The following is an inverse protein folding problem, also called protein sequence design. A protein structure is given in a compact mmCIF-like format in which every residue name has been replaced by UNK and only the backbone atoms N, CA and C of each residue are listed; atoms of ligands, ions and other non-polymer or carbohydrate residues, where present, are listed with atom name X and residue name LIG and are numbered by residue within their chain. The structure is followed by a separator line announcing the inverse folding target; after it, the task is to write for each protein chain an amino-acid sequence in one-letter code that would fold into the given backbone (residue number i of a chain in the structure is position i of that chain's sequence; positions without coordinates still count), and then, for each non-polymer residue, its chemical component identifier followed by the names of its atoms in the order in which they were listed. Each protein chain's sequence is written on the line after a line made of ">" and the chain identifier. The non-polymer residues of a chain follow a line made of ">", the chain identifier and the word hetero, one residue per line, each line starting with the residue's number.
data_IF_187148021626
#
_entry.id   IF_187148021626
#
_cell.length_a   1.000
_cell.length_b   1.000
_cell.length_c   1.000
_cell.angle_alpha   90.00
_cell.angle_beta   90.00
_cell.angle_gamma   90.00
#
_symmetry.space_group_name_H-M   'P 1'
#
loop_
_entity.id
_entity.type
_entity.pdbx_description
1 polymer ?
#
# COMPACT_ATOMS: atom_id res chain seq x y z
N UNK A 1 -4.14 -0.23 32.08
CA UNK A 1 -2.76 -0.06 31.96
C UNK A 1 -2.32 0.45 30.93
N UNK A 2 -1.16 1.01 30.48
CA UNK A 2 -0.55 1.82 29.64
C UNK A 2 -1.18 1.69 27.95
N UNK A 3 -1.65 2.56 27.51
CA UNK A 3 -1.31 3.59 26.18
C UNK A 3 -1.21 2.65 24.96
N UNK A 4 -2.16 2.91 24.07
CA UNK A 4 -1.63 2.70 22.36
C UNK A 4 -1.86 4.20 22.16
N UNK A 5 -1.05 4.56 21.93
CA UNK A 5 -1.46 6.31 20.97
C UNK A 5 -1.23 5.68 19.62
N UNK A 6 -2.67 6.37 18.98
CA UNK A 6 -2.49 6.17 17.57
C UNK A 6 -1.39 7.53 17.16
N UNK A 7 0.14 7.61 17.09
CA UNK A 7 0.86 8.39 17.11
C UNK A 7 0.54 9.07 15.66
N UNK A 8 0.07 9.07 14.32
CA UNK A 8 -0.25 9.92 13.29
C UNK A 8 -1.05 8.65 12.77
N UNK A 9 -2.11 9.37 12.30
CA UNK A 9 -2.99 8.82 11.32
C UNK A 9 -2.71 9.90 9.68
N UNK A 10 -1.72 9.36 9.25
CA UNK A 10 -1.06 9.75 8.50
C UNK A 10 -1.44 8.79 7.09
N UNK A 11 -0.96 9.48 5.32
CA UNK A 11 -1.39 8.33 4.32
C UNK A 11 -0.08 7.45 4.45
N UNK A 12 -0.16 6.41 3.95
CA UNK A 12 1.36 5.56 4.27
C UNK A 12 2.22 5.79 3.01
N UNK A 13 1.47 6.47 1.94
CA UNK A 13 2.74 7.46 1.02
C UNK A 13 2.04 8.31 0.46
N UNK A 14 2.79 9.44 -0.15
CA UNK A 14 1.70 11.07 -0.48
C UNK A 14 1.86 10.19 -2.29
N UNK A 15 1.22 11.28 -3.27
CA UNK A 15 1.07 11.02 -4.53
C UNK A 15 2.15 11.47 -5.14
N UNK A 16 3.06 12.37 -4.62
CA UNK A 16 3.92 13.00 -5.36
C UNK A 16 4.94 11.66 -5.34
N UNK A 17 5.41 10.86 -4.12
CA UNK A 17 5.91 9.85 -4.01
C UNK A 17 5.96 8.57 -4.75
N UNK A 18 4.55 8.44 -5.09
CA UNK A 18 4.13 7.29 -6.35
C UNK A 18 4.19 8.19 -7.47
N UNK A 19 4.07 9.00 -7.78
CA UNK A 19 4.32 9.51 -9.29
C UNK A 19 5.92 9.63 -9.89
N UNK A 20 6.69 9.37 -8.48
CA UNK A 20 8.11 9.51 -8.45
C UNK A 20 8.24 7.96 -8.84
N UNK A 21 7.66 6.65 -8.03
CA UNK A 21 7.88 5.45 -8.11
C UNK A 21 7.21 5.21 -9.56
N UNK A 22 6.45 5.62 -10.46
CA UNK A 22 5.52 5.46 -11.53
C UNK A 22 6.41 6.13 -12.88
N UNK A 23 7.36 6.99 -12.54
CA UNK A 23 7.85 8.02 -13.54
C UNK A 23 7.13 8.43 -14.28
N UNK A 24 5.81 9.10 -13.49
CA UNK A 24 5.18 9.93 -13.91
C UNK A 24 5.59 11.51 -13.81
N UNK A 25 5.92 12.60 -15.09
CA UNK A 25 5.87 13.69 -14.30
C UNK A 25 4.95 15.19 -14.88
N UNK A 26 3.73 14.34 -15.31
CA UNK A 26 2.17 14.99 -15.65
C UNK A 26 1.51 14.78 -14.49
N UNK A 27 0.54 15.57 -14.45
CA UNK A 27 -0.94 15.94 -13.29
C UNK A 27 -1.75 15.39 -14.29
N UNK A 28 -1.95 15.07 -15.18
CA UNK A 28 -3.11 14.04 -15.65
C UNK A 28 -3.86 12.79 -15.01
N UNK A 29 -3.16 12.08 -14.32
CA UNK A 29 -3.35 10.68 -13.78
C UNK A 29 -3.22 10.93 -12.38
N UNK A 30 -3.20 12.45 -11.96
CA UNK A 30 -3.00 12.54 -10.46
C UNK A 30 -4.47 11.63 -9.96
N UNK A 31 -5.68 12.16 -10.38
CA UNK A 31 -7.03 11.55 -9.43
C UNK A 31 -6.94 9.75 -10.11
N UNK A 32 -6.50 9.70 -11.12
CA UNK A 32 -6.37 8.08 -11.42
C UNK A 32 -5.57 7.22 -10.34
N UNK A 33 -4.24 7.66 -10.43
CA UNK A 33 -3.62 7.37 -9.20
C UNK A 33 -3.79 7.36 -7.90
N UNK A 34 -4.32 8.33 -7.23
CA UNK A 34 -4.78 8.44 -6.25
C UNK A 34 -6.03 7.53 -5.81
N UNK A 35 -6.44 7.35 -6.90
CA UNK A 35 -7.75 5.76 -6.84
C UNK A 35 -7.11 4.23 -6.52
N UNK A 36 -5.85 4.70 -7.40
CA UNK A 36 -4.90 3.36 -7.44
C UNK A 36 -4.40 3.21 -5.63
N UNK A 37 -3.73 4.29 -5.24
CA UNK A 37 -3.24 4.18 -4.11
C UNK A 37 -4.74 3.45 -2.69
N UNK A 38 -5.47 4.33 -2.45
CA UNK A 38 -6.59 3.95 -1.94
C UNK A 38 -7.04 2.39 -2.39
N UNK A 39 -7.16 2.36 -3.53
CA UNK A 39 -7.74 0.43 -3.75
C UNK A 39 -6.27 -0.67 -3.54
N UNK A 40 -5.32 0.41 -3.33
CA UNK A 40 -3.88 -0.32 -3.11
C UNK A 40 -3.47 -0.94 -1.46
N UNK A 41 -3.61 0.48 -0.91
CA UNK A 41 -3.60 0.75 0.77
C UNK A 41 -5.18 -0.62 0.85
N UNK A 42 -6.00 -0.47 0.66
CA UNK A 42 -7.34 -1.64 1.45
C UNK A 42 -7.03 -2.34 0.96
N UNK A 43 -6.73 -2.95 -0.05
CA UNK A 43 -5.94 -4.49 -0.55
C UNK A 43 -4.98 -5.18 0.22
N UNK A 44 -3.73 -4.32 0.70
CA UNK A 44 -3.01 -4.63 1.71
C UNK A 44 -2.82 -5.31 2.93
N UNK A 45 -3.93 -4.41 3.63
CA UNK A 45 -4.33 -4.62 5.01
C UNK A 45 -5.50 -5.88 4.83
N UNK A 46 -6.07 -5.58 3.90
CA UNK A 46 -7.24 -6.81 3.88
C UNK A 46 -6.45 -8.08 3.63
N UNK A 47 -5.29 -7.95 2.70
CA UNK A 47 -4.55 -9.29 2.27
C UNK A 47 -3.75 -9.77 4.00
N UNK A 48 -3.25 -9.23 4.82
CA UNK A 48 -3.10 -9.24 5.92
C UNK A 48 -3.92 -9.47 7.26
N UNK A 49 -5.49 -8.61 7.08
CA UNK A 49 -6.58 -9.19 7.94
C UNK A 49 -6.20 -8.33 9.20
N UNK A 50 -5.92 -7.48 8.54
CA UNK A 50 -5.57 -5.87 9.88
C UNK A 50 -6.02 -5.16 9.22
N UNK A 51 -6.74 -3.89 10.05
CA UNK A 51 -7.28 -2.65 10.07
C UNK A 51 -6.20 -1.47 10.08
N UNK A 52 -4.53 -1.50 10.81
CA UNK A 52 -4.00 -0.58 10.73
C UNK A 52 -2.40 -1.27 10.84
N UNK A 53 -1.65 -0.66 10.25
CA UNK A 53 0.00 -0.92 9.72
C UNK A 53 0.40 -1.06 11.37
N UNK A 54 0.81 -2.53 11.53
CA UNK A 54 1.81 -2.60 12.67
C UNK A 54 3.30 -1.36 12.91
N UNK A 55 2.89 -0.66 14.11
CA UNK A 55 4.39 0.27 13.85
C UNK A 55 5.65 -0.18 14.14
N UNK A 56 6.62 0.49 13.34
CA UNK A 56 7.95 0.11 12.46
C UNK A 56 7.85 -0.76 11.92
N UNK A 57 6.69 -1.03 10.85
CA UNK A 57 6.46 -1.94 9.97
C UNK A 57 5.79 -0.87 8.46
N UNK A 58 5.66 0.30 9.03
CA UNK A 58 5.36 1.20 7.79
C UNK A 58 5.75 1.09 6.04
N UNK A 59 7.42 1.41 6.34
CA UNK A 59 8.25 0.81 5.35
C UNK A 59 7.66 -0.48 4.62
N UNK A 60 7.69 -1.44 5.03
CA UNK A 60 7.55 -2.56 4.43
C UNK A 60 6.30 -2.88 3.49
N UNK A 61 5.06 -1.78 4.53
CA UNK A 61 3.49 -1.56 4.22
C UNK A 61 3.50 -0.89 2.67
N UNK A 62 4.21 0.06 2.87
CA UNK A 62 4.73 1.20 1.80
C UNK A 62 5.07 0.69 0.52
N UNK A 63 6.16 -0.19 0.44
CA UNK A 63 6.59 -1.06 -0.78
C UNK A 63 5.86 -1.47 -1.31
N UNK A 64 5.18 -2.53 -0.32
CA UNK A 64 3.61 -3.45 -1.10
C UNK A 64 2.95 -2.67 -1.39
N UNK A 65 2.39 -1.79 -0.91
CA UNK A 65 1.82 -0.77 -1.50
C UNK A 65 1.83 0.03 -2.90
N UNK A 66 2.68 0.38 -3.01
CA UNK A 66 3.39 1.04 -4.31
C UNK A 66 3.71 0.24 -5.37
N UNK A 67 4.26 -1.34 -5.00
CA UNK A 67 4.04 -1.98 -6.00
C UNK A 67 2.61 -2.82 -6.64
N UNK A 68 1.72 -2.55 -5.68
CA UNK A 68 0.46 -3.11 -6.00
C UNK A 68 -0.20 -1.57 -7.01
N UNK A 69 0.27 -0.36 -6.59
CA UNK A 69 -0.51 0.88 -7.53
C UNK A 69 0.53 0.73 -9.16
N UNK A 70 1.99 0.33 -8.93
CA UNK A 70 2.28 0.03 -10.29
C UNK A 70 1.73 -0.62 -11.04
N UNK A 71 1.42 -1.98 -10.49
CA UNK A 71 0.58 -3.02 -10.61
C UNK A 71 -0.81 -2.52 -11.91
N UNK A 72 -1.78 -2.02 -10.99
CA UNK A 72 -3.10 -1.21 -11.30
C UNK A 72 -2.78 -0.42 -12.45
N UNK A 73 -1.67 0.13 -12.52
CA UNK A 73 -1.61 1.34 -13.06
C UNK A 73 -1.04 1.10 -14.59
N UNK A 74 -0.41 0.18 -14.83
CA UNK A 74 0.59 -0.25 -15.68
C UNK A 74 -0.49 -1.91 -17.01
N UNK A 75 -1.22 -2.45 -15.56
CA UNK A 75 -1.92 -3.36 -16.13
C UNK A 75 -3.37 -3.57 -15.38
N UNK A 76 -4.14 -2.66 -16.25
CA UNK A 76 -5.50 -2.28 -15.88
C UNK A 76 -6.70 -3.61 -16.32
N UNK A 77 -6.54 -4.52 -16.58
CA UNK A 77 -6.78 -5.98 -17.35
C UNK A 77 -6.83 -6.92 -15.71
N UNK A 78 -5.86 -6.69 -14.64
CA UNK A 78 -5.87 -7.24 -13.28
C UNK A 78 -4.93 -8.59 -13.40
N UNK A 79 -4.18 -8.96 -12.84
CA UNK A 79 -3.79 -10.07 -12.40
C UNK A 79 -4.74 -10.30 -10.88
N UNK A 80 -4.77 -11.86 -10.45
CA UNK A 80 -5.69 -12.19 -9.49
C UNK A 80 -5.02 -12.16 -8.73
N UNK A 81 -5.11 -10.97 -7.52
CA UNK A 81 -4.53 -10.88 -6.34
C UNK A 81 -3.74 -9.71 -6.51
N UNK A 82 -2.92 -9.46 -5.22
CA UNK A 82 -1.79 -8.81 -4.95
C UNK A 82 -0.35 -9.78 -5.62
N UNK A 83 0.26 -8.52 -6.44
CA UNK A 83 1.28 -9.00 -7.29
C UNK A 83 2.52 -10.03 -6.16
N UNK A 84 2.87 -10.90 -6.58
CA UNK A 84 4.01 -11.64 -5.80
C UNK A 84 4.76 -11.08 -4.90
N UNK A 85 5.68 -10.07 -5.74
CA UNK A 85 6.72 -9.11 -4.82
C UNK A 85 5.82 -8.37 -3.74
N UNK A 86 4.49 -8.04 -3.98
CA UNK A 86 3.90 -7.47 -2.48
C UNK A 86 3.80 -8.64 -1.62
N UNK A 87 3.01 -9.75 -1.85
CA UNK A 87 2.84 -10.61 -0.79
C UNK A 87 4.09 -11.41 0.27
N UNK A 88 5.05 -11.40 -0.49
CA UNK A 88 6.33 -12.14 -0.09
C UNK A 88 6.58 -11.25 0.92
N UNK A 89 6.45 -9.51 0.78
CA UNK A 89 6.99 -8.98 1.84
C UNK A 89 5.86 -8.84 2.80
N UNK A 90 4.52 -8.73 2.90
CA UNK A 90 3.67 -8.72 3.70
C UNK A 90 3.71 -10.15 3.92
N UNK A 91 3.57 -11.43 3.77
CA UNK A 91 3.41 -12.51 4.18
C UNK A 91 3.89 -12.90 5.80
N UNK A 92 4.82 -12.68 5.94
CA UNK A 92 5.47 -12.68 7.24
C UNK A 92 4.12 -12.19 8.26
N UNK A 93 3.87 -10.81 7.78
CA UNK A 93 2.46 -10.43 8.75
C UNK A 93 1.09 -10.55 8.79
N UNK A 94 0.93 -11.52 7.65
CA UNK A 94 -0.39 -12.26 7.66
C UNK A 94 -0.98 -13.25 8.83
N UNK A 95 0.26 -13.49 9.09
CA UNK A 95 -0.13 -14.49 10.86
C UNK A 95 0.28 -13.97 12.19
N UNK A 96 0.73 -12.98 12.27
CA UNK A 96 0.66 -11.93 13.62
C UNK A 96 -0.81 -11.98 14.13
N UNK A 97 -1.59 -13.35 14.02
CA UNK A 97 -2.77 -12.98 15.67
C UNK A 97 -1.56 -12.87 16.44
N UNK A 98 -2.22 -11.30 17.52
CA UNK A 98 -1.94 -10.98 18.53
C UNK A 98 -3.09 -11.48 18.81
#
# INVERSE_FOLDING_TARGET
>A
MANVVITQLGPLYTLEEVKEHLRVDTGDDDQTIQTYMDAAEASVLQYCNISLVPLGKEAVFKVAAMMYVATLYEDRAGLDGLPKSSQLLIDPYRWLRV
#
